data_IF_679242407925
#
_entry.id   IF_679242407925
#
_cell.length_a   1.000
_cell.length_b   1.000
_cell.length_c   1.000
_cell.angle_alpha   90.00
_cell.angle_beta   90.00
_cell.angle_gamma   90.00
#
_symmetry.space_group_name_H-M   'P 1'
#
loop_
_entity.id
_entity.type
_entity.pdbx_description
1 polymer ?
#
# COMPACT_ATOMS: atom_id res chain seq x y z
N UNK A 1 -10.22 -2.94 4.80
CA UNK A 1 -10.82 -2.75 3.41
C UNK A 1 -10.41 -3.58 2.62
N UNK A 2 -11.21 -4.45 1.98
CA UNK A 2 -11.09 -4.98 1.01
C UNK A 2 -12.73 -5.33 0.13
N UNK A 3 -12.92 -4.90 -1.10
CA UNK A 3 -13.82 -5.47 -1.58
C UNK A 3 -14.21 -6.27 -2.96
N UNK A 4 -14.72 -6.98 -3.01
CA UNK A 4 -15.03 -7.45 -4.68
C UNK A 4 -15.21 -6.89 -5.49
N UNK A 5 -14.47 -7.07 -6.78
CA UNK A 5 -14.72 -6.50 -7.58
C UNK A 5 -14.55 -7.62 -8.44
N UNK A 6 -15.43 -7.86 -9.28
CA UNK A 6 -15.23 -8.97 -10.92
C UNK A 6 -15.05 -10.55 -10.32
N UNK A 7 -15.49 -10.96 -9.03
CA UNK A 7 -15.02 -12.15 -8.30
C UNK A 7 -13.81 -12.26 -7.78
N UNK A 8 -13.32 -10.67 -7.72
CA UNK A 8 -11.56 -10.84 -7.17
C UNK A 8 -11.49 -10.15 -5.84
N UNK A 9 -11.23 -10.16 -4.71
CA UNK A 9 -11.06 -9.52 -3.38
C UNK A 9 -10.01 -8.61 -3.49
N UNK A 10 -10.03 -7.17 -3.65
CA UNK A 10 -9.01 -6.45 -3.86
C UNK A 10 -8.76 -5.73 -2.69
N UNK A 11 -7.56 -5.63 -2.40
CA UNK A 11 -7.16 -4.62 -1.33
C UNK A 11 -7.20 -3.42 -1.27
N UNK A 12 -7.70 -2.25 -0.33
CA UNK A 12 -7.37 -1.14 -0.56
C UNK A 12 -5.98 -0.58 0.19
N UNK A 13 -5.00 -0.37 -0.22
CA UNK A 13 -3.60 -0.11 0.54
C UNK A 13 -4.25 0.99 0.73
N UNK A 14 -4.43 0.82 2.10
CA UNK A 14 -3.92 2.15 3.60
C UNK A 14 -2.94 2.46 4.06
N UNK A 15 -2.64 3.60 4.19
CA UNK A 15 -1.11 3.62 5.31
C UNK A 15 -1.36 2.69 6.41
N UNK A 16 -2.45 2.70 6.77
CA UNK A 16 -2.93 1.54 7.80
C UNK A 16 -2.55 0.10 8.09
N UNK A 17 -2.98 -0.28 6.68
CA UNK A 17 -2.59 -1.40 6.19
C UNK A 17 -0.97 -1.89 5.91
N UNK A 18 -0.46 -1.35 5.08
CA UNK A 18 0.88 -1.01 4.50
C UNK A 18 1.52 -1.05 6.29
N UNK A 19 1.24 -0.65 6.94
CA UNK A 19 1.80 -0.35 8.19
C UNK A 19 1.80 -1.80 8.55
N UNK A 20 0.69 -1.99 8.84
CA UNK A 20 0.80 -3.64 9.32
C UNK A 20 1.25 -4.47 8.66
N UNK A 21 1.20 -4.39 7.18
CA UNK A 21 2.11 -5.47 6.31
C UNK A 21 3.36 -5.63 6.67
N UNK A 22 3.90 -4.47 7.18
CA UNK A 22 5.40 -4.41 7.36
C UNK A 22 6.32 -4.58 8.82
N UNK A 23 4.74 -4.13 9.73
CA UNK A 23 5.02 -4.48 11.28
C UNK A 23 6.18 -5.75 11.40
N UNK A 24 6.04 -7.12 11.00
CA UNK A 24 6.34 -7.90 11.45
C UNK A 24 7.56 -8.26 10.55
N UNK A 25 9.13 -7.99 11.04
CA UNK A 25 10.33 -7.69 10.06
C UNK A 25 10.92 -7.29 9.42
N UNK A 26 10.40 -5.85 9.73
CA UNK A 26 10.67 -4.73 9.00
C UNK A 26 10.65 -3.62 9.51
N UNK A 27 11.40 -2.51 9.60
CA UNK A 27 11.03 -0.85 9.67
C UNK A 27 11.28 0.09 8.26
N UNK A 28 9.81 0.31 9.41
CA UNK A 28 9.59 1.54 7.56
C UNK A 28 10.03 3.19 8.07
N UNK A 29 10.80 3.30 6.93
CA UNK A 29 11.65 4.10 6.67
C UNK A 29 10.72 5.43 6.03
N UNK A 30 10.27 5.38 5.03
CA UNK A 30 9.05 6.02 4.28
C UNK A 30 7.96 5.74 4.09
N UNK A 31 6.80 6.25 4.34
CA UNK A 31 5.39 6.15 3.48
C UNK A 31 4.80 6.84 3.17
N UNK A 32 4.47 7.11 2.11
CA UNK A 32 3.80 8.22 1.49
C UNK A 32 2.73 7.36 0.41
N UNK A 33 1.05 8.30 0.54
CA UNK A 33 -0.36 7.93 -0.33
C UNK A 33 0.56 8.99 -1.16
N UNK A 34 0.34 8.83 -2.44
CA UNK A 34 -0.41 9.96 -3.73
C UNK A 34 -1.44 9.37 -4.39
N UNK A 35 -1.82 10.64 -5.24
CA UNK A 35 -2.78 10.79 -6.11
C UNK A 35 -2.32 11.40 -7.48
N UNK A 36 -2.52 10.36 -8.77
CA UNK A 36 -1.65 11.02 -9.73
C UNK A 36 -2.08 10.24 -11.00
N UNK A 37 -1.28 10.02 -11.66
CA UNK A 37 -1.89 9.47 -13.24
C UNK A 37 -1.03 8.08 -12.92
N UNK A 38 -1.16 6.71 -13.21
CA UNK A 38 -0.75 5.54 -13.79
C UNK A 38 -1.25 4.88 -14.60
N UNK A 39 -0.52 4.25 -15.54
CA UNK A 39 -1.25 3.76 -16.54
C UNK A 39 -2.29 4.67 -17.76
N UNK A 40 -1.56 5.67 -17.96
CA UNK A 40 -2.83 6.62 -18.68
C UNK A 40 -3.53 6.99 -17.93
N UNK A 41 -4.42 6.52 -16.94
CA UNK A 41 -5.76 6.73 -16.05
C UNK A 41 -5.32 7.42 -14.93
N UNK A 42 -6.36 8.20 -14.32
CA UNK A 42 -6.41 9.20 -12.95
C UNK A 42 -6.08 7.66 -11.67
N UNK A 43 -5.48 7.74 -10.65
CA UNK A 43 -4.97 6.52 -9.72
C UNK A 43 -4.71 7.33 -8.35
N UNK A 44 -4.08 6.47 -7.55
CA UNK A 44 -3.93 6.95 -6.34
C UNK A 44 -3.37 5.37 -5.55
N UNK A 45 -2.05 5.41 -5.17
CA UNK A 45 -0.53 4.75 -4.93
C UNK A 45 -0.31 5.07 -3.46
N UNK A 46 0.49 3.87 -2.69
CA UNK A 46 1.29 4.19 -1.78
C UNK A 46 2.66 3.89 -1.84
N UNK A 47 3.38 3.74 -1.79
CA UNK A 47 5.10 3.80 -1.57
C UNK A 47 5.62 3.68 -0.16
N UNK A 48 5.67 2.47 0.19
CA UNK A 48 6.36 2.09 1.02
C UNK A 48 8.16 1.64 1.38
N UNK A 49 8.92 2.60 1.96
CA UNK A 49 10.49 2.16 1.86
C UNK A 49 10.46 1.54 3.13
N UNK A 50 10.88 0.03 3.18
CA UNK A 50 11.30 -0.70 4.60
C UNK A 50 12.59 -1.39 4.32
N UNK A 51 13.04 -1.29 5.51
CA UNK A 51 14.75 -2.13 5.36
C UNK A 51 14.03 -3.86 6.36
N UNK A 52 14.56 -4.75 6.03
CA UNK A 52 14.38 -5.85 7.10
C UNK A 52 15.00 -5.14 8.72
N UNK A 53 14.34 -5.80 9.68
CA UNK A 53 14.30 -5.37 10.94
C UNK A 53 15.76 -6.63 11.05
N UNK A 54 16.38 -5.87 12.07
CA UNK A 54 17.84 -6.95 12.76
C UNK A 54 17.06 -7.71 13.19
#
# INVERSE_FOLDING_TARGET
DMFALDGKVRHFFSDAYARACLADGFVLDRLESRTGHLYGAPSAWITAIARAAP
#
